data_IF_545306929136
#
_entry.id   IF_545306929136
#
_cell.length_a   1.000
_cell.length_b   1.000
_cell.length_c   1.000
_cell.angle_alpha   90.00
_cell.angle_beta   90.00
_cell.angle_gamma   90.00
#
_symmetry.space_group_name_H-M   'P 1'
#
loop_
_entity.id
_entity.type
_entity.pdbx_description
1 polymer ?
#
# COMPACT_ATOMS: atom_id res chain seq x y z
N UNK A 1 -28.79 14.86 23.24
CA UNK A 1 -29.25 13.29 23.56
C UNK A 1 -27.97 12.69 22.99
N UNK A 2 -27.05 12.53 24.55
CA UNK A 2 -25.90 11.57 23.89
C UNK A 2 -26.32 10.54 23.94
N UNK A 3 -26.03 9.78 22.44
CA UNK A 3 -25.71 8.37 22.34
C UNK A 3 -24.33 7.32 22.73
N UNK A 4 -24.79 6.76 23.91
CA UNK A 4 -24.04 6.36 24.56
C UNK A 4 -24.08 4.74 23.45
N UNK A 5 -22.23 4.12 23.36
CA UNK A 5 -22.11 3.46 22.13
C UNK A 5 -22.40 1.75 22.45
N UNK A 6 -23.68 1.75 23.06
CA UNK A 6 -24.68 0.64 23.46
C UNK A 6 -25.23 0.13 22.60
N UNK A 7 -26.22 0.35 21.14
CA UNK A 7 -27.10 -0.31 20.32
C UNK A 7 -26.36 -0.57 18.91
N UNK A 8 -26.34 -1.56 18.67
CA UNK A 8 -26.26 -2.62 17.39
C UNK A 8 -26.73 -1.52 16.30
N UNK A 9 -26.29 -1.52 15.07
CA UNK A 9 -26.77 -0.98 13.85
C UNK A 9 -28.36 -1.70 13.13
N UNK A 10 -28.62 -2.60 13.92
CA UNK A 10 -30.05 -3.30 13.41
C UNK A 10 -30.96 -2.39 14.25
N UNK A 11 -30.65 -1.71 15.54
CA UNK A 11 -30.83 -1.09 16.61
C UNK A 11 -31.29 0.26 15.79
N UNK A 12 -29.85 0.74 15.08
CA UNK A 12 -30.32 2.38 14.70
C UNK A 12 -31.45 2.16 13.12
N UNK A 13 -31.12 1.37 12.75
CA UNK A 13 -32.00 0.87 11.07
C UNK A 13 -33.11 0.89 11.62
N UNK A 14 -33.98 0.40 12.64
CA UNK A 14 -35.08 -0.11 13.17
C UNK A 14 -35.48 1.44 13.85
N UNK A 15 -34.81 2.30 14.81
CA UNK A 15 -35.10 3.83 15.17
C UNK A 15 -35.32 4.80 13.92
N UNK A 16 -34.40 4.41 12.91
CA UNK A 16 -34.56 5.07 11.83
C UNK A 16 -35.88 4.59 10.89
N UNK A 17 -36.44 3.32 10.71
CA UNK A 17 -37.49 2.98 10.14
C UNK A 17 -38.90 3.95 11.19
N UNK A 18 -38.83 3.31 12.53
CA UNK A 18 -39.81 3.60 13.31
C UNK A 18 -39.81 5.07 13.50
N UNK A 19 -38.68 6.48 13.35
CA UNK A 19 -38.91 7.71 13.37
C UNK A 19 -39.17 8.16 12.02
N UNK A 20 -39.09 7.70 10.60
CA UNK A 20 -39.81 7.88 9.70
C UNK A 20 -41.03 7.44 9.37
N UNK A 21 -41.26 6.14 10.42
CA UNK A 21 -42.61 5.76 10.22
C UNK A 21 -43.98 6.68 10.83
N UNK A 22 -42.98 7.13 12.44
CA UNK A 22 -43.43 8.16 13.14
C UNK A 22 -43.90 9.74 12.24
N UNK A 23 -42.88 9.72 11.64
CA UNK A 23 -43.30 11.24 10.71
C UNK A 23 -44.19 11.43 9.86
N UNK A 24 -43.90 10.13 9.10
CA UNK A 24 -45.21 9.83 8.24
C UNK A 24 -46.54 9.70 8.71
N UNK A 25 -46.60 9.53 10.21
CA UNK A 25 -47.84 8.84 10.79
C UNK A 25 -48.48 10.47 10.91
N UNK A 26 -47.47 11.50 11.77
CA UNK A 26 -47.28 12.89 12.44
C UNK A 26 -47.99 13.65 10.53
N UNK A 27 -47.42 13.53 9.55
CA UNK A 27 -47.68 14.12 8.43
C UNK A 27 -49.45 13.69 7.64
N UNK A 28 -49.75 12.78 8.08
CA UNK A 28 -50.94 11.98 7.76
C UNK A 28 -52.08 13.18 8.88
N UNK A 29 -51.64 13.13 9.95
CA UNK A 29 -52.38 13.80 11.24
C UNK A 29 -52.48 14.85 10.95
N UNK A 30 -51.86 15.95 10.36
CA UNK A 30 -51.58 17.01 10.18
C UNK A 30 -51.70 17.75 8.79
N UNK A 31 -53.12 16.65 8.04
CA UNK A 31 -52.67 16.98 6.58
C UNK A 31 -53.97 18.09 6.67
N UNK A 32 -54.35 18.72 7.64
CA UNK A 32 -55.16 19.73 7.38
C UNK A 32 -54.70 21.44 7.14
N UNK A 33 -53.93 21.45 6.58
CA UNK A 33 -53.45 22.99 6.33
C UNK A 33 -52.20 22.79 5.30
N UNK A 34 -52.24 23.44 4.27
CA UNK A 34 -51.04 23.06 2.95
C UNK A 34 -50.23 23.98 3.56
N UNK A 35 -49.93 24.77 3.95
CA UNK A 35 -49.09 26.10 4.37
C UNK A 35 -48.17 25.77 5.85
N UNK A 36 -48.81 24.91 6.82
CA UNK A 36 -47.91 24.27 7.55
C UNK A 36 -47.33 23.69 7.09
N UNK A 37 -47.46 22.43 6.12
CA UNK A 37 -46.88 21.12 5.61
C UNK A 37 -45.83 21.79 4.85
N UNK A 38 -45.76 22.65 4.35
CA UNK A 38 -44.69 23.35 2.91
C UNK A 38 -42.97 23.72 4.12
N UNK A 39 -44.06 24.87 5.53
CA UNK A 39 -42.73 25.20 6.30
C UNK A 39 -42.33 23.82 7.06
N UNK A 40 -43.02 23.17 7.35
CA UNK A 40 -42.28 22.03 7.62
C UNK A 40 -41.18 20.75 7.10
N UNK A 41 -42.05 20.80 5.79
CA UNK A 41 -40.97 19.90 4.75
C UNK A 41 -40.10 20.46 4.44
N UNK A 42 -39.60 22.12 4.32
CA UNK A 42 -38.41 22.86 4.73
C UNK A 42 -37.84 22.46 5.63
N UNK A 43 -37.99 22.75 6.93
CA UNK A 43 -37.33 22.92 7.73
C UNK A 43 -36.77 21.21 8.16
N UNK A 44 -37.91 20.20 7.85
CA UNK A 44 -37.53 18.54 7.61
C UNK A 44 -36.22 18.90 6.60
N UNK A 45 -36.33 18.87 5.83
CA UNK A 45 -35.15 19.04 4.71
C UNK A 45 -34.09 19.70 4.80
N UNK A 46 -34.61 21.01 5.51
CA UNK A 46 -32.84 21.74 5.91
C UNK A 46 -32.13 21.73 7.09
N UNK A 47 -32.96 20.61 8.29
CA UNK A 47 -32.70 19.94 9.40
C UNK A 47 -32.02 18.61 9.09
N UNK A 48 -32.36 17.79 8.10
CA UNK A 48 -31.93 16.86 7.51
C UNK A 48 -30.64 16.85 6.96
N UNK A 49 -30.51 18.18 6.28
CA UNK A 49 -29.08 18.79 5.05
C UNK A 49 -28.14 18.64 6.64
N UNK A 50 -28.80 19.94 7.23
CA UNK A 50 -27.98 20.17 8.47
C UNK A 50 -27.01 18.86 9.14
N UNK A 51 -27.82 18.03 9.81
CA UNK A 51 -27.58 16.90 10.04
C UNK A 51 -27.28 15.61 9.60
N UNK A 52 -27.02 15.36 8.41
CA UNK A 52 -26.44 15.07 6.96
C UNK A 52 -24.70 16.26 6.89
N UNK A 53 -25.11 16.75 7.06
CA UNK A 53 -23.95 17.91 6.80
C UNK A 53 -22.98 18.03 8.00
N UNK A 54 -23.37 17.61 9.37
CA UNK A 54 -22.33 17.82 10.18
C UNK A 54 -22.00 16.29 10.60
N UNK A 55 -22.54 15.34 9.74
CA UNK A 55 -22.08 13.93 9.97
C UNK A 55 -21.09 13.46 8.75
N UNK A 56 -20.97 14.50 7.70
CA UNK A 56 -20.37 14.46 6.40
C UNK A 56 -18.94 14.72 6.57
N UNK A 57 -18.32 14.85 7.97
CA UNK A 57 -16.91 15.37 8.13
C UNK A 57 -16.81 14.28 8.05
N UNK A 58 -15.30 14.33 7.42
CA UNK A 58 -14.37 13.11 7.72
C UNK A 58 -13.35 14.12 8.89
N UNK A 59 -12.90 12.91 9.82
CA UNK A 59 -11.89 13.16 10.63
C UNK A 59 -10.46 12.76 10.34
N UNK A 60 -9.46 13.35 10.81
CA UNK A 60 -7.95 12.50 10.36
C UNK A 60 -7.53 12.90 11.85
N UNK A 61 -6.76 11.89 12.08
CA UNK A 61 -5.96 11.94 13.31
C UNK A 61 -4.60 11.37 12.49
N UNK A 62 -3.33 11.18 13.64
CA UNK A 62 -2.42 10.26 12.49
C UNK A 62 -1.53 9.74 14.46
N UNK A 63 -0.66 9.17 13.64
CA UNK A 63 0.71 8.85 15.17
C UNK A 63 1.98 8.41 14.16
N UNK A 64 2.93 8.46 14.68
CA UNK A 64 4.37 8.18 14.20
C UNK A 64 4.60 7.11 15.35
N UNK A 65 5.03 6.21 14.58
CA UNK A 65 6.26 5.23 14.79
C UNK A 65 7.56 4.99 14.79
N UNK A 66 8.35 4.58 15.37
CA UNK A 66 9.86 4.26 14.99
C UNK A 66 9.79 2.72 14.92
N UNK A 67 9.65 1.61 13.78
CA UNK A 67 9.67 0.56 14.15
C UNK A 67 10.73 -0.47 13.57
N UNK A 68 10.97 -0.95 14.70
CA UNK A 68 12.73 -1.96 15.09
C UNK A 68 12.83 -3.06 14.36
N UNK A 69 13.99 -3.09 13.65
CA UNK A 69 14.24 -4.20 12.77
C UNK A 69 14.25 -5.32 14.02
N UNK A 70 13.96 -6.62 13.18
CA UNK A 70 14.53 -7.84 13.69
C UNK A 70 16.34 -7.71 13.76
N UNK A 71 16.79 -7.63 12.71
CA UNK A 71 18.02 -7.41 12.05
C UNK A 71 18.29 -5.57 11.17
N UNK A 72 19.50 -5.55 11.58
CA UNK A 72 19.75 -4.33 10.84
C UNK A 72 19.72 -4.86 9.16
N UNK A 73 18.67 -3.40 8.50
CA UNK A 73 18.92 -3.94 7.31
C UNK A 73 19.64 -2.94 6.20
N UNK A 74 20.51 -3.70 5.19
CA UNK A 74 21.39 -3.36 4.68
C UNK A 74 21.01 -3.18 3.06
N UNK A 75 21.24 -2.13 2.60
CA UNK A 75 20.83 -2.16 0.86
C UNK A 75 22.36 -1.40 0.36
N UNK A 76 22.32 -1.50 -1.14
CA UNK A 76 23.65 -0.76 -1.59
C UNK A 76 23.34 0.91 -1.02
N UNK A 77 22.67 0.97 -0.56
CA UNK A 77 22.23 2.69 -0.17
C UNK A 77 22.62 2.73 1.44
N UNK A 78 22.60 1.90 2.19
CA UNK A 78 23.30 1.93 3.59
C UNK A 78 22.31 0.96 4.30
N UNK A 79 22.34 1.16 5.59
CA UNK A 79 21.82 0.12 6.82
C UNK A 79 21.15 1.25 7.61
N UNK A 80 19.77 0.19 7.60
CA UNK A 80 18.91 1.03 8.71
C UNK A 80 18.72 -0.34 10.07
N UNK A 81 18.42 0.07 11.59
CA UNK A 81 17.61 -0.14 12.79
C UNK A 81 16.42 -0.57 12.98
N UNK A 82 15.78 0.84 12.26
CA UNK A 82 14.73 1.26 12.54
C UNK A 82 13.82 1.83 10.89
N UNK A 83 12.84 1.79 10.80
CA UNK A 83 11.74 2.38 10.10
C UNK A 83 10.89 3.08 11.11
N UNK A 84 11.06 4.31 10.75
CA UNK A 84 10.18 5.22 10.73
C UNK A 84 9.28 5.71 10.24
N UNK A 85 7.71 5.35 10.69
CA UNK A 85 6.44 5.38 9.82
C UNK A 85 5.59 6.34 10.54
N UNK A 86 4.45 7.43 9.29
CA UNK A 86 3.47 8.10 9.38
C UNK A 86 2.11 6.90 9.89
N UNK A 87 1.31 6.66 10.46
CA UNK A 87 -0.39 6.50 10.52
C UNK A 87 -1.08 7.35 10.15
N UNK A 88 -1.99 6.94 9.35
CA UNK A 88 -3.16 8.04 9.27
C UNK A 88 -4.41 7.45 9.32
N UNK A 89 -5.23 7.59 10.30
CA UNK A 89 -6.22 7.26 10.63
C UNK A 89 -7.75 8.32 10.15
N UNK A 90 -8.17 7.97 9.06
CA UNK A 90 -9.33 8.69 8.45
C UNK A 90 -10.69 8.35 9.04
N UNK A 91 -11.48 8.43 9.75
CA UNK A 91 -12.93 8.61 10.64
C UNK A 91 -14.32 9.19 9.69
N UNK A 92 -15.28 8.35 8.86
CA UNK A 92 -15.99 8.82 8.33
C UNK A 92 -17.40 8.39 8.52
N UNK A 93 -18.35 8.26 9.10
CA UNK A 93 -19.90 7.69 9.31
C UNK A 93 -19.71 6.91 10.38
N UNK A 94 -18.79 7.05 11.62
CA UNK A 94 -18.11 6.18 12.81
C UNK A 94 -17.45 5.15 11.90
N UNK A 95 -16.84 4.95 10.59
CA UNK A 95 -15.68 3.72 10.68
C UNK A 95 -14.73 4.85 10.50
N UNK A 96 -13.45 3.92 10.42
CA UNK A 96 -12.29 4.06 10.23
C UNK A 96 -11.42 3.74 9.19
N UNK A 97 -10.66 3.99 8.77
CA UNK A 97 -9.84 3.61 8.11
C UNK A 97 -8.58 3.93 8.27
N UNK A 98 -7.32 3.13 7.47
CA UNK A 98 -5.58 3.78 8.34
C UNK A 98 -4.85 3.64 6.65
N UNK A 99 -3.70 4.22 7.37
CA UNK A 99 -3.10 4.15 6.05
C UNK A 99 -1.53 4.33 6.93
N UNK A 100 -0.76 3.69 5.88
CA UNK A 100 0.97 4.45 6.09
C UNK A 100 1.91 4.74 5.01
N UNK A 101 2.95 5.23 5.69
CA UNK A 101 3.96 5.89 4.83
C UNK A 101 4.91 6.08 5.96
N UNK A 102 5.98 4.63 5.37
CA UNK A 102 7.65 5.22 6.03
C UNK A 102 8.24 6.17 5.33
N UNK A 103 9.43 7.03 6.52
CA UNK A 103 10.10 8.00 6.01
C UNK A 103 11.28 7.04 4.98
N UNK A 104 11.45 7.56 3.36
CA UNK A 104 12.52 7.03 3.04
C UNK A 104 13.13 8.46 2.56
N UNK A 105 14.87 8.05 3.07
CA UNK A 105 15.63 9.38 2.92
C UNK A 105 15.89 9.42 1.39
N UNK A 106 15.98 8.30 0.55
CA UNK A 106 16.18 8.38 -0.98
C UNK A 106 14.56 9.18 -2.02
N UNK A 107 13.74 9.17 -1.43
CA UNK A 107 13.08 10.62 -1.80
C UNK A 107 12.54 11.77 -0.58
N UNK A 108 13.58 11.37 0.17
CA UNK A 108 13.48 12.89 1.02
C UNK A 108 12.17 13.46 1.44
N UNK A 109 11.89 12.37 1.78
CA UNK A 109 10.37 12.28 2.44
C UNK A 109 10.53 12.32 3.97
N UNK A 110 11.08 13.02 4.80
CA UNK A 110 11.27 12.90 6.59
C UNK A 110 10.07 12.76 7.12
N UNK A 111 9.68 12.40 8.57
CA UNK A 111 8.54 12.17 9.48
C UNK A 111 8.20 13.50 9.53
N UNK A 112 8.97 14.59 9.66
CA UNK A 112 8.78 15.71 10.20
C UNK A 112 8.00 16.59 8.80
N UNK A 113 8.43 16.31 7.59
CA UNK A 113 7.85 17.21 6.50
C UNK A 113 6.11 16.46 6.24
N UNK A 114 6.23 15.25 6.49
CA UNK A 114 4.34 14.63 6.33
C UNK A 114 4.09 14.99 7.38
N UNK A 115 4.10 15.20 8.76
CA UNK A 115 3.49 15.65 9.90
C UNK A 115 2.92 16.97 9.40
N UNK A 116 4.11 17.68 9.06
CA UNK A 116 3.81 19.76 8.96
C UNK A 116 2.85 19.84 7.90
N UNK A 117 3.05 18.94 6.44
CA UNK A 117 2.15 19.35 5.23
C UNK A 117 0.88 18.33 5.70
N UNK A 118 0.41 17.74 6.52
CA UNK A 118 -0.70 17.38 6.84
C UNK A 118 -1.31 17.79 7.59
N UNK A 119 -0.72 18.85 8.73
CA UNK A 119 -1.09 19.51 9.56
C UNK A 119 -1.59 20.65 9.24
N UNK A 120 -0.91 21.43 8.08
CA UNK A 120 -0.81 22.60 7.38
C UNK A 120 -2.29 21.90 6.73
N UNK A 121 -2.79 21.27 6.16
CA UNK A 121 -3.81 21.14 5.11
C UNK A 121 -5.28 19.86 5.78
N UNK A 122 -4.82 19.68 6.84
CA UNK A 122 -5.72 18.63 7.43
C UNK A 122 -7.66 19.32 7.28
N UNK A 123 -7.37 20.31 7.59
CA UNK A 123 -8.72 21.47 7.52
C UNK A 123 -9.70 20.83 6.25
N UNK A 124 -8.78 21.04 4.75
CA UNK A 124 -9.03 20.71 3.62
C UNK A 124 -9.36 19.27 3.40
N UNK A 125 -8.64 18.29 3.94
CA UNK A 125 -9.19 16.87 3.38
C UNK A 125 -10.27 16.60 4.59
N UNK A 126 -10.36 17.29 5.72
CA UNK A 126 -11.63 16.89 6.58
C UNK A 126 -13.16 17.39 6.02
N UNK A 127 -12.88 18.78 5.22
CA UNK A 127 -13.58 19.20 4.69
C UNK A 127 -14.67 18.47 3.51
N UNK A 128 -13.62 18.25 2.95
CA UNK A 128 -13.92 16.89 1.88
C UNK A 128 -15.28 16.30 1.94
N UNK A 129 -16.20 16.39 0.80
CA UNK A 129 -17.12 15.68 0.63
C UNK A 129 -16.80 14.16 0.17
N UNK A 130 -16.81 13.60 1.31
CA UNK A 130 -16.24 11.86 0.01
C UNK A 130 -17.46 11.08 -0.33
N UNK A 131 -17.36 10.92 -1.48
CA UNK A 131 -18.15 9.88 -2.28
C UNK A 131 -17.34 8.94 -2.74
N UNK A 132 -16.37 8.25 -3.14
CA UNK A 132 -15.36 7.26 -3.54
C UNK A 132 -14.23 7.83 -3.75
N UNK A 133 -13.56 6.54 -3.42
CA UNK A 133 -11.81 6.90 -3.53
C UNK A 133 -11.49 7.17 -4.42
N UNK A 134 -12.09 7.01 -6.05
CA UNK A 134 -11.01 8.04 -7.25
C UNK A 134 -11.22 9.31 -7.17
N UNK A 135 -12.31 9.78 -7.14
CA UNK A 135 -12.36 11.07 -6.23
C UNK A 135 -11.68 11.92 -5.63
N UNK A 136 -11.88 11.04 -4.70
CA UNK A 136 -10.93 11.64 -3.22
C UNK A 136 -9.57 11.35 -3.68
N UNK A 137 -8.71 10.28 -4.17
CA UNK A 137 -7.82 10.66 -4.77
C UNK A 137 -6.95 12.06 -5.69
N UNK A 138 -7.58 12.43 -6.53
CA UNK A 138 -7.64 13.12 -7.56
C UNK A 138 -7.69 14.70 -6.77
N UNK A 139 -8.50 14.56 -5.20
CA UNK A 139 -8.46 16.23 -4.62
C UNK A 139 -7.21 16.27 -3.82
N UNK A 140 -6.80 14.76 -3.30
CA UNK A 140 -5.41 14.94 -2.69
C UNK A 140 -3.95 15.44 -3.84
N UNK A 141 -4.15 14.75 -4.80
CA UNK A 141 -3.38 14.82 -5.68
C UNK A 141 -3.04 16.47 -6.26
N UNK A 142 -4.49 17.21 -6.21
CA UNK A 142 -4.15 18.62 -6.02
C UNK A 142 -3.43 19.27 -4.51
N UNK A 143 -3.80 18.47 -3.59
CA UNK A 143 -3.70 19.30 -1.88
C UNK A 143 -2.94 19.00 -2.13
N UNK A 144 -1.92 18.03 -2.13
CA UNK A 144 -0.35 17.44 -1.66
C UNK A 144 0.75 17.19 -2.83
N UNK A 145 0.86 17.84 -4.33
CA UNK A 145 1.60 17.81 -5.26
C UNK A 145 2.70 17.41 -5.12
N UNK A 146 3.16 17.78 -4.32
CA UNK A 146 5.26 17.13 -3.80
C UNK A 146 5.14 15.95 -3.12
N UNK A 147 3.91 15.56 -2.14
CA UNK A 147 4.40 14.29 -1.54
C UNK A 147 3.13 13.10 -1.63
N UNK A 148 3.83 12.59 -2.59
CA UNK A 148 3.22 11.22 -3.04
C UNK A 148 2.77 10.36 -1.93
N UNK A 149 4.09 9.93 -0.78
CA UNK A 149 3.79 9.64 0.42
C UNK A 149 2.42 10.03 1.02
N UNK A 150 2.36 11.65 1.46
CA UNK A 150 1.06 11.47 2.20
C UNK A 150 -0.07 11.39 1.51
N UNK A 151 -0.39 11.57 0.12
CA UNK A 151 -1.55 11.63 -1.09
C UNK A 151 -1.60 9.44 -0.75
N UNK A 152 -1.07 8.58 -1.15
CA UNK A 152 -1.32 7.26 -0.66
C UNK A 152 -1.51 7.27 0.33
N UNK A 153 -1.03 7.23 1.72
CA UNK A 153 -1.35 7.22 3.00
C UNK A 153 -3.05 7.57 3.41
N UNK A 154 -3.12 8.56 2.89
CA UNK A 154 -4.77 9.07 2.98
C UNK A 154 -5.77 8.14 2.00
N UNK A 155 -5.29 8.08 0.81
CA UNK A 155 -5.66 7.33 -0.32
C UNK A 155 -6.04 5.94 0.46
N UNK A 156 -5.00 4.85 0.60
CA UNK A 156 -5.03 3.76 1.33
C UNK A 156 -6.37 3.99 2.56
N UNK A 157 -6.38 5.02 3.18
CA UNK A 157 -7.21 5.08 4.95
C UNK A 157 -8.93 5.00 4.08
N UNK A 158 -8.74 6.05 2.99
CA UNK A 158 -9.99 6.20 2.26
C UNK A 158 -10.68 4.65 2.06
N UNK A 159 -10.15 4.02 1.29
CA UNK A 159 -10.35 2.89 0.63
C UNK A 159 -10.92 1.62 1.37
N UNK A 160 -10.05 1.52 2.78
CA UNK A 160 -9.83 1.10 4.18
C UNK A 160 -11.32 1.46 4.88
N UNK A 161 -11.65 2.82 4.70
CA UNK A 161 -12.41 2.93 4.88
C UNK A 161 -14.20 2.89 4.50
N UNK A 162 -14.28 2.85 2.99
CA UNK A 162 -15.33 2.78 2.79
C UNK A 162 -15.38 1.19 2.27
N UNK A 163 -14.52 0.37 2.27
CA UNK A 163 -14.68 -1.47 2.34
C UNK A 163 -15.05 -1.41 3.91
N UNK A 164 -14.69 -1.05 4.54
CA UNK A 164 -15.50 -1.44 6.31
C UNK A 164 -16.67 -0.84 6.24
N UNK A 165 -17.45 0.49 5.72
CA UNK A 165 -18.56 0.77 5.41
C UNK A 165 -19.69 -0.55 4.94
N UNK A 166 -18.82 -1.18 3.85
CA UNK A 166 -19.47 -2.57 2.74
C UNK A 166 -19.53 -3.27 3.87
N UNK A 167 -18.57 -3.35 4.74
CA UNK A 167 -18.12 -4.65 5.41
C UNK A 167 -17.61 -6.05 4.40
N UNK A 168 -17.09 -5.50 3.84
CA UNK A 168 -16.15 -6.25 3.07
C UNK A 168 -14.90 -6.01 3.08
N UNK A 169 -13.98 -7.23 2.76
CA UNK A 169 -12.33 -6.64 2.17
C UNK A 169 -12.26 -5.62 0.97
N UNK A 170 -11.41 -4.85 0.57
CA UNK A 170 -11.28 -4.58 -0.84
C UNK A 170 -11.09 -5.44 -1.76
N UNK A 171 -10.36 -6.43 -2.16
CA UNK A 171 -10.30 -6.95 -3.08
C UNK A 171 -11.83 -7.79 -3.46
N UNK A 172 -12.32 -7.84 -2.05
CA UNK A 172 -13.71 -8.43 -2.68
C UNK A 172 -14.75 -7.36 -3.14
N UNK A 173 -14.79 -6.49 -3.19
CA UNK A 173 -15.03 -5.28 -3.31
C UNK A 173 -14.98 -4.83 -4.93
N UNK A 174 -13.77 -5.49 -5.08
CA UNK A 174 -12.95 -5.46 -6.90
C UNK A 174 -13.22 -6.65 -7.32
N UNK A 175 -13.93 -7.77 -6.67
CA UNK A 175 -14.50 -9.25 -7.01
C UNK A 175 -13.32 -10.04 -7.24
N UNK A 176 -12.25 -9.49 -6.97
CA UNK A 176 -11.10 -10.28 -7.11
C UNK A 176 -10.89 -11.38 -5.97
N UNK A 177 -10.22 -12.92 -6.76
CA UNK A 177 -9.80 -13.88 -5.95
C UNK A 177 -9.07 -13.81 -5.54
N UNK A 178 -8.49 -14.18 -4.51
CA UNK A 178 -6.85 -14.34 -3.45
C UNK A 178 -6.63 -15.41 -3.62
N UNK A 179 -7.01 -16.55 -3.75
CA UNK A 179 -6.08 -17.47 -4.48
C UNK A 179 -5.51 -17.63 -5.44
N UNK A 180 -5.69 -16.75 -6.52
CA UNK A 180 -4.49 -16.23 -7.47
C UNK A 180 -3.89 -15.42 -6.86
N UNK A 181 -3.29 -15.07 -6.19
CA UNK A 181 -2.06 -13.96 -5.32
C UNK A 181 -1.18 -15.38 -5.36
N UNK A 182 0.02 -14.21 -5.98
CA UNK A 182 1.63 -15.15 -5.86
C UNK A 182 2.18 -15.11 -4.71
N UNK A 183 3.31 -16.32 -4.38
CA UNK A 183 3.77 -16.12 -3.13
C UNK A 183 4.53 -14.75 -2.85
N UNK A 184 4.57 -14.31 -1.55
CA UNK A 184 5.47 -13.20 -1.22
C UNK A 184 6.94 -13.74 -1.20
N UNK A 185 7.75 -13.08 -1.51
CA UNK A 185 9.39 -13.32 -0.87
C UNK A 185 9.87 -13.06 0.66
N UNK A 186 10.84 -13.83 0.83
CA UNK A 186 11.68 -12.93 2.06
C UNK A 186 13.11 -12.17 1.63
N UNK A 187 12.91 -11.20 2.06
CA UNK A 187 14.36 -10.68 1.96
C UNK A 187 15.58 -11.06 2.91
N UNK A 188 16.48 -10.95 2.15
CA UNK A 188 17.86 -10.64 2.54
C UNK A 188 18.79 -9.94 2.22
N UNK A 189 18.82 -8.91 3.58
CA UNK A 189 19.66 -8.02 2.98
C UNK A 189 21.06 -8.36 3.11
N UNK A 190 22.01 -7.41 3.06
CA UNK A 190 23.30 -7.55 2.43
C UNK A 190 23.96 -7.58 3.79
N UNK A 191 25.09 -9.13 4.23
CA UNK A 191 25.39 -9.10 5.61
C UNK A 191 26.67 -9.70 5.23
N UNK A 192 27.42 -10.50 6.15
CA UNK A 192 28.80 -11.26 5.60
C UNK A 192 27.78 -12.77 5.14
N UNK A 193 28.06 -13.59 4.58
CA UNK A 193 27.47 -14.71 4.04
C UNK A 193 27.17 -15.82 4.73
N UNK A 194 27.53 -15.87 5.93
CA UNK A 194 27.19 -16.87 6.87
C UNK A 194 25.97 -15.88 7.91
N UNK A 195 26.07 -14.90 8.02
CA UNK A 195 24.72 -14.28 8.71
C UNK A 195 23.96 -14.41 7.69
N UNK A 196 23.58 -14.24 6.45
CA UNK A 196 22.60 -14.16 5.20
C UNK A 196 22.22 -16.01 5.51
N UNK A 197 23.44 -16.81 5.77
CA UNK A 197 23.02 -17.93 5.48
C UNK A 197 22.54 -18.52 6.92
N UNK A 198 22.43 -17.53 8.25
CA UNK A 198 21.46 -17.90 9.36
C UNK A 198 20.23 -17.38 9.42
N UNK A 199 20.23 -16.61 8.64
CA UNK A 199 18.84 -15.76 8.04
C UNK A 199 17.82 -16.52 7.56
N UNK A 200 18.11 -17.44 6.70
CA UNK A 200 17.70 -18.23 5.88
C UNK A 200 17.42 -19.61 6.47
N UNK A 201 18.35 -20.24 7.43
CA UNK A 201 18.09 -21.34 8.13
C UNK A 201 16.96 -20.87 9.55
N UNK A 202 16.96 -20.02 9.55
CA UNK A 202 15.77 -19.05 10.70
C UNK A 202 15.04 -19.17 10.70
N UNK A 203 14.81 -18.53 9.06
CA UNK A 203 13.33 -18.32 8.19
C UNK A 203 13.46 -19.28 6.90
N UNK A 204 13.14 -20.43 6.62
CA UNK A 204 13.18 -21.31 5.75
C UNK A 204 11.16 -20.80 4.64
N UNK A 205 12.17 -20.84 3.72
CA UNK A 205 11.07 -19.68 2.75
C UNK A 205 11.29 -20.20 1.17
N UNK A 206 10.16 -20.25 0.33
CA UNK A 206 9.73 -20.85 -0.72
C UNK A 206 10.79 -19.47 -2.14
N UNK A 207 10.89 -18.11 -1.65
CA UNK A 207 11.05 -17.06 -2.50
C UNK A 207 12.11 -16.28 -1.68
N UNK A 208 13.39 -16.29 -2.22
CA UNK A 208 13.94 -15.47 -1.57
C UNK A 208 14.88 -14.09 -1.90
N UNK A 209 14.03 -13.22 -2.17
CA UNK A 209 14.76 -11.36 -2.08
C UNK A 209 15.98 -11.07 -1.74
N UNK A 210 17.06 -11.12 -2.77
CA UNK A 210 18.59 -10.93 -2.14
C UNK A 210 18.94 -9.88 -2.66
N UNK A 211 19.38 -8.82 -1.64
CA UNK A 211 20.27 -7.67 -2.16
C UNK A 211 21.33 -7.91 -2.08
N UNK A 212 21.29 -7.07 -3.49
CA UNK A 212 22.85 -6.95 -4.14
C UNK A 212 23.20 -5.56 -4.32
N UNK A 213 24.29 -5.04 -5.49
CA UNK A 213 25.00 -4.29 -5.73
C UNK A 213 25.82 -3.53 -5.09
N UNK A 214 26.96 -4.43 -4.61
CA UNK A 214 28.16 -4.32 -3.82
C UNK A 214 29.28 -5.17 -4.52
N UNK A 215 30.32 -4.93 -4.26
CA UNK A 215 31.63 -5.82 -4.41
C UNK A 215 31.34 -7.44 -3.84
N UNK A 216 31.62 -8.40 -4.88
CA UNK A 216 31.20 -9.64 -3.93
C UNK A 216 29.69 -10.10 -4.44
N UNK A 217 28.87 -9.63 -4.68
CA UNK A 217 27.56 -10.05 -5.10
C UNK A 217 27.41 -11.08 -5.56
N UNK A 218 27.81 -11.95 -6.53
CA UNK A 218 28.19 -12.70 -7.20
C UNK A 218 28.38 -13.96 -6.42
N UNK A 219 29.63 -13.56 -5.71
CA UNK A 219 29.98 -15.04 -4.75
C UNK A 219 29.22 -15.27 -3.83
N UNK A 220 28.55 -14.02 -3.21
CA UNK A 220 27.07 -14.22 -2.30
C UNK A 220 26.15 -14.95 -2.46
N UNK A 221 25.42 -14.41 -4.11
CA UNK A 221 24.74 -15.15 -4.71
C UNK A 221 24.47 -16.54 -4.61
N UNK A 222 25.90 -17.17 -5.47
CA UNK A 222 26.65 -18.30 -5.29
C UNK A 222 26.75 -18.99 -3.98
N UNK A 223 26.88 -18.33 -3.06
CA UNK A 223 27.19 -19.27 -1.69
C UNK A 223 25.68 -19.46 -1.16
N UNK A 224 24.90 -18.53 -1.09
CA UNK A 224 23.24 -18.93 -1.06
C UNK A 224 23.23 -20.02 -1.72
N UNK A 225 23.37 -20.05 -3.17
CA UNK A 225 22.43 -21.17 -4.11
C UNK A 225 23.13 -22.46 -3.89
N UNK A 226 23.83 -22.76 -2.84
CA UNK A 226 24.53 -23.87 -2.50
C UNK A 226 23.83 -24.54 -1.37
N UNK A 227 22.87 -23.82 -0.61
CA UNK A 227 22.19 -23.84 0.60
C UNK A 227 20.83 -24.02 0.21
N UNK A 228 20.44 -23.58 -1.10
CA UNK A 228 19.17 -23.65 -1.00
C UNK A 228 18.74 -23.43 -2.40
N UNK A 229 17.38 -24.40 -3.02
CA UNK A 229 16.77 -24.80 -3.63
C UNK A 229 15.44 -23.68 -4.34
N UNK A 230 15.36 -23.02 -2.87
CA UNK A 230 14.24 -22.05 -3.03
C UNK A 230 14.47 -20.77 -4.23
N UNK A 231 13.52 -20.15 -5.20
CA UNK A 231 13.60 -19.29 -5.88
C UNK A 231 14.52 -18.09 -5.78
N UNK A 232 15.94 -17.70 -6.53
CA UNK A 232 16.25 -16.36 -5.70
C UNK A 232 15.46 -15.38 -6.86
N UNK A 233 15.37 -14.16 -6.58
CA UNK A 233 15.02 -12.88 -6.77
C UNK A 233 16.20 -11.81 -6.47
N UNK A 234 16.99 -11.26 -7.07
CA UNK A 234 18.33 -10.12 -6.71
C UNK A 234 17.51 -8.81 -7.20
N UNK A 235 17.67 -7.94 -5.88
CA UNK A 235 17.26 -6.22 -5.84
C UNK A 235 19.01 -5.28 -5.99
N UNK A 236 19.34 -4.94 -6.69
CA UNK A 236 20.28 -4.22 -6.81
C UNK A 236 20.21 -2.84 -6.19
N UNK A 237 19.13 -2.18 -6.44
CA UNK A 237 18.61 -1.17 -5.73
C UNK A 237 19.77 0.14 -6.87
N UNK A 238 19.70 -0.11 -8.00
CA UNK A 238 20.39 0.79 -8.87
C UNK A 238 22.33 1.01 -8.79
N UNK A 239 22.70 -0.45 -7.94
CA UNK A 239 24.30 -0.38 -7.51
C UNK A 239 25.34 -0.54 -8.77
N UNK A 240 24.53 -0.87 -9.89
CA UNK A 240 25.51 -0.97 -10.54
C UNK A 240 25.49 -0.36 -11.78
N UNK A 241 27.44 -0.65 -12.40
CA UNK A 241 27.24 0.03 -14.02
C UNK A 241 26.54 -1.07 -15.08
N UNK A 242 26.99 -0.38 -16.10
CA UNK A 242 25.93 -1.41 -17.54
C UNK A 242 27.37 -2.43 -17.64
N UNK A 243 28.29 -1.96 -17.53
CA UNK A 243 29.44 -3.26 -17.38
C UNK A 243 29.27 -4.26 -16.63
N UNK A 244 28.84 -3.49 -15.46
CA UNK A 244 28.80 -4.56 -13.88
C UNK A 244 27.71 -5.58 -14.63
N UNK A 245 26.27 -4.81 -15.01
CA UNK A 245 25.03 -5.75 -15.33
C UNK A 245 25.72 -6.59 -16.31
N UNK A 246 26.16 -6.22 -17.41
CA UNK A 246 26.38 -7.11 -18.66
C UNK A 246 27.13 -8.27 -18.19
N UNK A 247 28.18 -7.82 -17.08
CA UNK A 247 29.12 -8.98 -16.27
C UNK A 247 28.06 -9.92 -15.69
N UNK A 248 27.15 -9.38 -15.00
CA UNK A 248 26.68 -10.33 -13.86
C UNK A 248 25.30 -11.11 -13.91
N UNK A 249 24.75 -10.16 -14.92
CA UNK A 249 23.58 -10.52 -15.05
C UNK A 249 23.41 -12.37 -15.79
N UNK A 250 24.32 -12.71 -16.73
CA UNK A 250 24.42 -13.98 -17.15
C UNK A 250 24.96 -14.99 -16.22
N UNK A 251 25.51 -14.54 -15.55
CA UNK A 251 26.38 -15.64 -14.04
C UNK A 251 25.33 -16.09 -13.01
N UNK A 252 24.13 -15.12 -12.89
CA UNK A 252 22.86 -14.99 -11.85
C UNK A 252 22.11 -15.98 -12.67
N UNK A 253 21.71 -15.87 -13.95
CA UNK A 253 21.44 -16.65 -14.62
C UNK A 253 21.70 -18.22 -14.26
N UNK A 254 22.85 -18.45 -14.84
CA UNK A 254 23.90 -19.71 -14.20
C UNK A 254 23.46 -20.17 -13.05
N UNK A 255 23.49 -19.17 -12.24
CA UNK A 255 23.43 -19.68 -10.43
C UNK A 255 21.04 -19.29 -10.46
N UNK A 256 20.46 -19.69 -11.43
CA UNK A 256 18.94 -19.77 -11.45
C UNK A 256 18.36 -19.30 -10.54
N UNK A 257 18.70 -17.72 -10.99
CA UNK A 257 17.85 -16.41 -10.43
C UNK A 257 16.68 -16.19 -11.50
N UNK A 258 15.64 -15.95 -10.85
CA UNK A 258 14.37 -15.29 -11.89
C UNK A 258 14.67 -14.20 -12.26
N UNK A 259 14.83 -13.13 -11.61
CA UNK A 259 14.30 -11.70 -11.86
C UNK A 259 15.53 -10.74 -11.04
N UNK A 260 15.79 -9.78 -12.14
CA UNK A 260 16.73 -8.88 -11.64
C UNK A 260 16.05 -7.62 -11.44
N UNK A 261 16.01 -6.69 -10.00
CA UNK A 261 15.35 -5.45 -9.35
C UNK A 261 16.09 -4.36 -9.73
N UNK A 262 15.64 -3.33 -10.87
CA UNK A 262 16.62 -1.81 -10.70
C UNK A 262 18.20 -2.38 -10.72
N UNK A 263 18.88 -2.54 -11.66
CA UNK A 263 20.12 -2.67 -12.14
C UNK A 263 21.13 -1.41 -11.99
N UNK A 264 20.68 -0.80 -12.91
CA UNK A 264 21.36 0.64 -13.11
C UNK A 264 20.50 2.11 -12.57
N UNK A 265 21.50 2.82 -12.23
CA UNK A 265 20.68 3.98 -12.16
C UNK A 265 19.35 4.72 -13.40
N UNK A 266 18.53 5.31 -11.96
CA UNK A 266 17.02 4.99 -12.54
C UNK A 266 16.97 6.00 -13.32
N UNK A 267 17.98 6.67 -14.09
CA UNK A 267 17.85 8.34 -15.17
C UNK A 267 18.87 7.22 -16.29
N UNK A 268 19.51 6.31 -15.99
CA UNK A 268 20.20 5.48 -17.11
C UNK A 268 19.85 4.54 -18.06
N UNK A 269 18.68 5.33 -18.83
CA UNK A 269 17.75 4.63 -19.59
C UNK A 269 18.63 4.52 -20.97
N UNK A 270 19.47 4.89 -21.42
CA UNK A 270 20.20 4.56 -22.46
C UNK A 270 21.17 2.84 -22.27
N UNK A 271 21.87 2.79 -21.02
CA UNK A 271 22.03 1.74 -20.23
C UNK A 271 21.12 0.54 -20.48
N UNK A 272 20.04 0.77 -19.57
CA UNK A 272 18.67 0.04 -19.43
C UNK A 272 18.15 -0.50 -21.04
N UNK A 273 18.53 0.19 -22.35
CA UNK A 273 17.63 -0.42 -23.30
C UNK A 273 18.77 -1.54 -23.92
N UNK A 274 19.96 -0.91 -23.61
CA UNK A 274 21.07 -1.92 -24.04
C UNK A 274 20.80 -3.07 -22.63
N UNK A 275 20.58 -3.34 -21.99
CA UNK A 275 20.63 -3.94 -21.13
C UNK A 275 19.43 -5.02 -21.31
N UNK A 276 17.83 -4.65 -21.14
CA UNK A 276 16.72 -4.85 -21.45
C UNK A 276 17.28 -5.23 -23.36
N UNK A 277 17.66 -5.44 -24.07
CA UNK A 277 17.61 -6.00 -25.40
C UNK A 277 18.77 -7.29 -25.34
N UNK A 278 19.95 -7.27 -24.06
CA UNK A 278 20.53 -7.97 -24.02
C UNK A 278 20.57 -9.08 -22.88
N UNK A 279 19.73 -8.79 -21.54
CA UNK A 279 19.36 -9.86 -20.56
C UNK A 279 18.64 -11.16 -20.64
N UNK A 280 19.49 -11.80 -20.69
CA UNK A 280 18.66 -13.15 -20.50
C UNK A 280 17.74 -13.57 -19.30
N UNK A 281 17.64 -12.29 -18.00
CA UNK A 281 16.66 -12.73 -17.52
C UNK A 281 15.94 -11.48 -17.01
N UNK A 282 14.41 -11.51 -16.88
CA UNK A 282 13.72 -10.31 -16.62
C UNK A 282 14.21 -9.39 -15.18
N UNK A 283 14.05 -8.04 -16.41
CA UNK A 283 14.26 -6.76 -15.63
C UNK A 283 12.84 -6.17 -14.58
N UNK A 284 12.98 -5.75 -13.67
CA UNK A 284 11.85 -5.05 -13.09
C UNK A 284 12.31 -3.43 -12.80
N UNK A 285 11.66 -2.44 -13.05
CA UNK A 285 11.98 -1.37 -12.49
C UNK A 285 11.45 -1.00 -11.20
N UNK A 286 12.37 -0.37 -10.40
CA UNK A 286 12.07 0.05 -8.81
C UNK A 286 11.75 1.44 -9.12
N UNK A 287 13.39 1.98 -8.75
CA UNK A 287 12.88 3.86 -8.33
C UNK A 287 13.73 4.33 -10.09
N UNK A 288 13.20 3.80 -11.05
CA UNK A 288 12.80 4.23 -12.58
C UNK A 288 11.51 4.14 -12.52
N UNK A 289 10.99 3.81 -11.76
CA UNK A 289 9.32 3.11 -12.25
C UNK A 289 8.42 4.27 -11.14
N UNK A 290 8.10 5.48 -10.77
CA UNK A 290 7.44 6.31 -9.36
C UNK A 290 6.34 6.60 -9.62
N UNK A 291 5.86 7.11 -10.90
CA UNK A 291 4.08 7.57 -11.01
C UNK A 291 3.81 6.89 -12.01
N UNK A 292 2.32 6.76 -12.45
CA UNK A 292 1.72 6.47 -13.58
C UNK A 292 1.90 6.77 -15.13
N UNK A 293 2.67 8.13 -15.31
CA UNK A 293 3.22 8.43 -16.53
C UNK A 293 4.86 7.86 -16.77
N UNK A 294 5.48 6.92 -15.70
CA UNK A 294 6.33 6.60 -15.98
C UNK A 294 6.23 5.28 -16.84
N UNK A 295 5.05 4.44 -16.09
CA UNK A 295 4.73 2.98 -16.88
C UNK A 295 5.10 3.04 -18.68
N UNK A 296 4.58 3.76 -19.17
CA UNK A 296 5.23 3.89 -20.38
C UNK A 296 6.49 4.15 -21.29
N UNK A 297 7.07 4.76 -20.22
CA UNK A 297 8.93 4.82 -20.51
C UNK A 297 9.36 3.72 -20.22
N UNK A 298 8.91 2.63 -18.96
CA UNK A 298 9.21 1.45 -18.73
C UNK A 298 9.48 0.53 -19.80
N UNK A 299 8.17 0.10 -20.70
CA UNK A 299 7.79 -0.82 -21.78
C UNK A 299 8.44 -0.85 -22.33
N UNK A 300 9.64 -0.06 -23.09
CA UNK A 300 10.76 -0.40 -24.10
C UNK A 300 12.55 -0.58 -23.00
N UNK A 301 12.29 -0.10 -21.91
CA UNK A 301 13.58 -1.22 -21.03
C UNK A 301 13.41 -1.67 -20.00
N UNK A 302 12.18 -2.28 -19.64
CA UNK A 302 12.29 -3.08 -18.66
C UNK A 302 10.90 -4.46 -18.80
N UNK A 303 11.32 -5.57 -18.94
CA UNK A 303 10.15 -6.18 -18.62
C UNK A 303 8.99 -6.33 -17.99
N UNK A 304 9.06 -5.52 -16.63
CA UNK A 304 8.20 -5.84 -15.33
C UNK A 304 8.70 -4.01 -14.70
N UNK A 305 7.58 -3.97 -13.69
CA UNK A 305 7.16 -3.06 -13.00
C UNK A 305 7.29 -3.02 -11.58
N UNK A 306 7.71 -2.57 -10.50
CA UNK A 306 7.74 -2.63 -9.01
C UNK A 306 6.82 -1.41 -8.52
N UNK A 307 5.47 -1.29 -8.53
CA UNK A 307 4.70 -0.75 -8.27
C UNK A 307 4.85 -0.32 -6.22
N UNK A 308 4.79 0.46 -5.90
CA UNK A 308 5.47 0.41 -4.62
C UNK A 308 3.81 2.07 -4.07
N UNK A 309 3.02 1.29 -3.17
CA UNK A 309 2.22 1.91 -2.77
C UNK A 309 2.34 3.96 -2.74
N UNK A 310 3.10 4.15 -1.72
CA UNK A 310 3.48 5.63 -1.30
C UNK A 310 4.73 6.10 -2.31
N UNK A 311 5.28 5.27 -3.48
CA UNK A 311 5.87 5.90 -4.88
C UNK A 311 4.64 6.53 -5.84
N UNK A 312 3.55 6.01 -6.22
CA UNK A 312 2.42 6.02 -6.86
C UNK A 312 1.29 6.93 -6.31
N UNK A 313 1.21 7.18 -5.06
CA UNK A 313 0.35 8.15 -4.50
C UNK A 313 -0.67 7.00 -3.61
N UNK A 314 -0.68 5.77 -3.69
CA UNK A 314 -1.71 5.08 -3.07
C UNK A 314 -2.54 3.69 -3.96
N UNK A 315 -3.10 3.67 -3.75
CA UNK A 315 -4.50 2.37 -4.18
C UNK A 315 -4.81 2.73 -5.60
N UNK A 316 -5.64 3.50 -5.38
CA UNK A 316 -6.16 3.81 -6.60
C UNK A 316 -5.35 3.98 -8.06
N UNK A 317 -4.45 4.83 -7.80
CA UNK A 317 -3.10 5.04 -9.00
C UNK A 317 -2.39 3.48 -9.25
N UNK A 318 -1.99 3.05 -8.07
CA UNK A 318 -1.70 1.63 -8.39
C UNK A 318 -2.74 0.64 -9.32
N UNK A 319 -3.60 0.72 -8.87
CA UNK A 319 -4.70 -0.36 -10.01
C UNK A 319 -4.33 0.42 -11.06
N UNK A 320 -4.53 1.94 -11.63
CA UNK A 320 -4.37 2.20 -12.89
C UNK A 320 -2.50 1.81 -13.76
N UNK A 321 -1.81 1.96 -13.14
CA UNK A 321 -0.73 1.57 -13.13
C UNK A 321 -0.45 -0.08 -13.44
N UNK A 322 -1.19 -0.85 -12.63
CA UNK A 322 -1.67 -2.14 -13.00
C UNK A 322 -2.03 -2.58 -14.23
N UNK A 323 -2.96 -2.11 -14.31
CA UNK A 323 -3.73 -2.44 -15.78
C UNK A 323 -3.07 -2.08 -17.35
N UNK A 324 -2.73 -0.46 -17.01
CA UNK A 324 -1.74 0.24 -17.95
C UNK A 324 -0.96 -0.75 -18.18
N UNK A 325 0.71 -1.08 -17.21
CA UNK A 325 1.42 -2.50 -17.06
C UNK A 325 1.18 -3.49 -18.53
N UNK A 326 -0.31 -4.46 -17.76
CA UNK A 326 -0.60 -5.63 -18.40
C UNK A 326 -1.09 -4.91 -19.88
N UNK A 327 -1.56 -3.67 -20.19
CA UNK A 327 -1.75 -3.48 -21.20
C UNK A 327 -0.42 -3.31 -22.55
N UNK A 328 0.75 -3.00 -21.98
CA UNK A 328 1.66 -2.78 -22.74
C UNK A 328 2.43 -4.09 -22.47
N UNK A 329 1.57 -5.45 -22.22
CA UNK A 329 2.39 -6.75 -21.97
C UNK A 329 3.85 -7.22 -20.92
N UNK A 330 3.73 -6.07 -19.83
CA UNK A 330 4.53 -5.97 -19.08
C UNK A 330 4.08 -6.86 -17.70
N UNK A 331 5.10 -7.68 -16.98
CA UNK A 331 5.00 -7.97 -15.77
C UNK A 331 4.36 -6.77 -14.79
N UNK A 332 3.89 -7.53 -13.67
CA UNK A 332 3.48 -6.68 -12.50
C UNK A 332 3.85 -7.15 -11.15
N UNK A 333 4.47 -6.36 -10.70
CA UNK A 333 4.82 -6.61 -8.99
C UNK A 333 4.58 -5.26 -8.15
N UNK A 334 4.02 -5.34 -7.39
CA UNK A 334 4.32 -4.46 -6.15
C UNK A 334 5.14 -4.74 -4.97
N UNK A 335 5.50 -3.70 -4.30
CA UNK A 335 6.88 -4.05 -3.62
C UNK A 335 6.63 -3.46 -2.20
N UNK A 336 7.33 -3.37 -1.35
CA UNK A 336 6.83 -3.08 0.05
C UNK A 336 8.14 -1.90 0.36
N UNK A 337 8.16 -0.91 1.18
CA UNK A 337 9.26 -0.01 2.02
C UNK A 337 9.67 -0.36 3.22
N UNK A 338 9.39 -1.99 3.77
CA UNK A 338 9.41 -2.03 5.42
C UNK A 338 8.46 -1.98 5.59
N UNK A 339 7.58 -1.32 5.62
CA UNK A 339 6.06 -1.40 5.84
C UNK A 339 5.61 -2.10 7.09
N UNK A 340 4.72 -1.79 8.44
CA UNK A 340 4.06 -2.69 9.28
C UNK A 340 3.20 -2.95 8.53
N UNK A 341 2.15 -4.27 9.35
CA UNK A 341 0.66 -5.16 8.79
C UNK A 341 -0.12 -4.00 8.20
N UNK A 342 -0.04 -2.49 8.66
CA UNK A 342 -1.11 -1.58 7.60
C UNK A 342 -0.51 -1.38 6.53
N UNK A 343 0.60 -0.89 6.09
CA UNK A 343 1.30 -0.63 4.51
C UNK A 343 0.44 -2.26 3.77
N UNK A 344 1.36 -3.30 4.14
CA UNK A 344 1.65 -4.59 4.15
C UNK A 344 0.09 -5.18 3.44
N UNK A 345 -0.99 -4.96 4.25
CA UNK A 345 -2.40 -5.26 4.48
C UNK A 345 -3.14 -4.48 3.16
N UNK A 346 -2.91 -3.20 2.82
CA UNK A 346 -2.93 -2.48 1.62
C UNK A 346 -2.26 -3.27 0.02
N UNK A 347 -1.06 -3.65 0.20
CA UNK A 347 -0.47 -4.11 -1.20
C UNK A 347 -1.18 -5.81 -1.22
N UNK A 348 -1.56 -6.77 -0.32
CA UNK A 348 -2.39 -7.64 -0.24
C UNK A 348 -4.10 -7.67 -0.95
N UNK A 349 -4.62 -6.17 -0.45
CA UNK A 349 -5.32 -6.04 -1.57
C UNK A 349 -5.41 -6.22 -2.73
N UNK A 350 -4.41 -5.69 -3.57
CA UNK A 350 -4.06 -5.90 -5.22
C UNK A 350 -3.32 -7.02 -4.96
N UNK A 351 -2.66 -7.82 -4.52
CA UNK A 351 -2.17 -9.18 -4.37
C UNK A 351 -2.90 -10.53 -5.30
N UNK A 352 -4.26 -10.10 -5.72
CA UNK A 352 -4.75 -11.14 -7.04
C UNK A 352 -4.47 -10.74 -8.16
N UNK A 353 -3.81 -9.10 -8.40
CA UNK A 353 -3.72 -8.53 -9.74
C UNK A 353 -2.25 -8.57 -10.69
N UNK A 354 -1.07 -9.41 -9.55
CA UNK A 354 0.19 -9.14 -9.82
C UNK A 354 0.52 -10.97 -10.24
N UNK A 355 1.87 -10.43 -10.75
CA UNK A 355 2.51 -11.82 -11.24
C UNK A 355 3.51 -11.94 -10.37
N UNK A 356 4.17 -10.86 -9.26
CA UNK A 356 5.15 -10.82 -8.07
C UNK A 356 4.82 -10.04 -7.40
N UNK A 357 5.07 -10.38 -6.14
CA UNK A 357 4.80 -9.95 -4.83
C UNK A 357 5.70 -9.65 -3.70
N UNK A 358 6.10 -8.47 -3.37
CA UNK A 358 7.43 -8.28 -2.10
C UNK A 358 6.44 -7.30 -0.92
N UNK A 359 6.11 -8.60 -0.19
CA UNK A 359 5.43 -7.94 1.24
C UNK A 359 5.87 -8.22 2.31
N UNK A 360 6.74 -8.89 2.59
CA UNK A 360 7.65 -9.06 3.79
C UNK A 360 7.49 -8.02 4.92
N UNK A 361 7.69 -6.71 4.82
CA UNK A 361 7.62 -5.89 5.36
C UNK A 361 7.47 -6.04 7.15
N UNK A 362 6.53 -6.76 7.60
CA UNK A 362 5.80 -7.47 8.86
C UNK A 362 7.13 -8.34 9.50
N UNK A 363 7.63 -9.49 8.69
CA UNK A 363 8.70 -10.24 8.61
C UNK A 363 9.89 -10.00 9.05
N UNK A 364 10.64 -8.79 8.75
CA UNK A 364 11.23 -8.01 8.96
C UNK A 364 11.39 -7.06 10.59
N UNK A 365 10.44 -6.67 10.68
CA UNK A 365 10.01 -5.87 11.92
C UNK A 365 10.46 -7.33 13.08
N UNK A 366 10.82 -6.53 14.22
CA UNK A 366 10.75 -7.28 15.80
C UNK A 366 9.47 -7.00 16.46
N UNK A 367 8.51 -6.00 16.14
CA UNK A 367 7.79 -5.74 16.66
C UNK A 367 6.56 -4.77 15.50
N UNK A 368 5.29 -4.91 15.67
CA UNK A 368 4.56 -4.44 14.59
C UNK A 368 3.47 -3.89 15.54
N UNK A 369 2.58 -2.86 14.82
CA UNK A 369 1.60 -2.06 15.14
C UNK A 369 0.51 -2.65 15.18
N UNK A 370 0.28 -2.98 14.23
CA UNK A 370 -1.27 -3.70 14.54
C UNK A 370 -0.81 -5.45 13.36
N UNK A 371 -1.95 -6.17 13.67
CA UNK A 371 -2.52 -7.20 13.16
C UNK A 371 -2.90 -7.29 11.98
N UNK A 372 -2.44 -7.89 10.72
CA UNK A 372 -2.89 -8.18 9.14
C UNK A 372 -3.04 -9.22 8.69
N UNK A 373 -2.68 -9.41 7.31
CA UNK A 373 -2.20 -10.51 6.89
C UNK A 373 -1.52 -11.10 7.39
N UNK A 374 -1.36 -12.66 7.37
CA UNK A 374 -0.18 -13.92 7.95
C UNK A 374 0.33 -14.43 6.62
N UNK A 375 1.55 -14.85 6.91
CA UNK A 375 2.06 -15.65 5.50
C UNK A 375 2.54 -17.02 5.89
N UNK A 376 2.10 -18.33 5.12
CA UNK A 376 2.41 -19.94 5.34
C UNK A 376 3.10 -19.99 4.24
N UNK A 377 4.72 -19.88 4.26
CA UNK A 377 5.66 -20.58 3.41
C UNK A 377 5.26 -19.74 2.13
N UNK A 378 5.09 -18.21 2.03
CA UNK A 378 5.27 -17.18 0.96
C UNK A 378 3.04 -17.11 0.71
N UNK A 379 2.94 -18.13 1.00
CA UNK A 379 1.13 -17.30 0.52
C UNK A 379 0.73 -16.65 1.61
N UNK A 380 0.00 -15.81 0.96
CA UNK A 380 -0.82 -14.93 2.12
C UNK A 380 -2.30 -15.19 2.43
N UNK A 381 -2.46 -14.92 3.57
CA UNK A 381 -3.41 -15.45 4.41
C UNK A 381 -4.00 -14.48 5.17
N UNK A 382 -5.38 -14.33 4.42
CA UNK A 382 -6.31 -13.00 4.92
C UNK A 382 -7.54 -13.83 6.24
N UNK A 383 -7.71 -12.71 6.46
CA UNK A 383 -8.51 -12.91 7.79
C UNK A 383 -10.32 -12.02 7.42
N UNK A 384 -10.86 -12.17 8.11
CA UNK A 384 -12.47 -11.78 8.14
C UNK A 384 -12.77 -10.77 8.50
N UNK A 385 -11.06 -10.14 8.58
CA UNK A 385 -11.70 -8.42 9.09
C UNK A 385 -12.33 -7.49 7.91
N UNK A 386 -13.22 -6.60 7.58
CA UNK A 386 -13.63 -5.95 6.45
C UNK A 386 -12.73 -4.63 6.47
N UNK A 387 -12.17 -3.90 5.30
CA UNK A 387 -11.37 -3.03 4.86
C UNK A 387 -10.52 -3.58 4.53
N UNK A 388 -9.01 -3.60 5.04
CA UNK A 388 -7.67 -4.33 4.79
C UNK A 388 -7.62 -5.37 5.21
N UNK A 389 -8.57 -5.61 6.39
CA UNK A 389 -8.20 -6.80 6.91
C UNK A 389 -7.18 -6.31 8.34
N UNK A 390 -7.40 -5.47 8.79
CA UNK A 390 -6.09 -5.12 9.89
C UNK A 390 -7.06 -4.39 11.41
N UNK A 391 -6.56 -4.88 12.36
CA UNK A 391 -6.28 -4.73 13.72
C UNK A 391 -5.34 -3.66 13.92
N UNK A 392 -5.44 -2.45 14.57
CA UNK A 392 -4.61 -1.66 15.06
C UNK A 392 -5.15 -1.44 16.19
N UNK A 393 -3.19 -1.64 17.32
CA UNK A 393 -3.22 -1.27 18.55
C UNK A 393 -2.89 0.62 18.50
N UNK A 394 -3.95 1.44 18.68
CA UNK A 394 -4.07 3.16 18.55
C UNK A 394 -3.64 3.61 19.71
#
# INVERSE_FOLDING_TARGET
>A
MVFDGRYSKETWYKGLKIFCWLIKLLLHLFAVSSFLFHRFSVAYSFLLCIFVAQQSNMKVSYKTFNLPFKYPFTISKGTKTHQPTLIVELEHFGFKGYGEAPAIAYYNIPIEKMVEDLERKKIFVEKFAFSDPERYWHYLHHLFPANSFLEGINDAGAGHNQARAYRKQLHALWNLNTDESPLTDYTIGIDSIDKMLEKMKEKPWPIYKVKVGVEGDIEMVAALRKHTNAVLRVDANAGWTLEQALMKIPLLKELGVEMIEQPLAKDNWEGMKLLYEKSPLPLFADESCVAESDVEKCADHFHGINIKLTKCSGITPARRMINRAKELDMQVMVGCMNESSVGTAAIAQLAPLLDVVDMDGPLLLSEDIAKGVTFDQGKILYNELPGLGIEINW
#
